data_IF_892864967537
#
_entry.id   IF_892864967537
#
_cell.length_a   1.000
_cell.length_b   1.000
_cell.length_c   1.000
_cell.angle_alpha   90.00
_cell.angle_beta   90.00
_cell.angle_gamma   90.00
#
_symmetry.space_group_name_H-M   'P 1'
#
loop_
_entity.id
_entity.type
_entity.pdbx_description
1 polymer ?
#
# COMPACT_ATOMS: atom_id res chain seq x y z
N UNK A 1 26.72 -39.62 -46.64
CA UNK A 1 28.00 -40.20 -47.06
C UNK A 1 28.08 -40.18 -45.64
N UNK A 2 28.76 -41.40 -44.91
CA UNK A 2 29.77 -42.10 -44.76
C UNK A 2 30.96 -41.46 -43.56
N UNK A 3 30.56 -41.73 -42.21
CA UNK A 3 31.22 -42.36 -41.78
C UNK A 3 32.91 -42.13 -41.36
N UNK A 4 33.23 -42.01 -40.38
CA UNK A 4 34.80 -41.96 -39.81
C UNK A 4 34.49 -42.25 -37.93
N UNK A 5 34.93 -43.07 -37.52
CA UNK A 5 35.84 -44.45 -37.78
C UNK A 5 36.30 -44.99 -36.06
N UNK A 6 36.04 -45.95 -35.94
CA UNK A 6 36.45 -46.61 -34.67
C UNK A 6 38.12 -47.44 -34.79
N UNK A 7 38.59 -47.39 -34.13
CA UNK A 7 39.52 -48.93 -34.13
C UNK A 7 39.66 -49.27 -32.33
N UNK A 8 39.01 -50.05 -31.28
CA UNK A 8 39.40 -50.89 -31.52
C UNK A 8 41.03 -52.40 -31.63
N UNK A 9 41.15 -52.39 -30.32
CA UNK A 9 42.53 -53.52 -29.80
C UNK A 9 41.87 -53.86 -28.38
N UNK A 10 41.34 -55.16 -27.98
CA UNK A 10 41.57 -56.20 -28.28
C UNK A 10 42.40 -56.67 -27.21
N UNK A 11 42.17 -57.36 -26.24
CA UNK A 11 43.11 -58.20 -25.48
C UNK A 11 42.57 -58.36 -23.78
N UNK A 12 42.23 -59.39 -22.97
CA UNK A 12 42.52 -60.86 -22.98
C UNK A 12 41.30 -61.55 -22.24
N UNK A 13 40.75 -62.96 -22.44
CA UNK A 13 40.29 -63.81 -21.54
C UNK A 13 40.37 -64.37 -20.44
N UNK A 14 40.46 -65.01 -19.91
CA UNK A 14 40.36 -66.11 -19.00
C UNK A 14 40.49 -66.44 -17.57
N UNK A 15 39.48 -66.77 -16.78
CA UNK A 15 39.74 -67.56 -15.38
C UNK A 15 39.17 -66.91 -14.25
N UNK A 16 37.98 -67.14 -13.73
CA UNK A 16 37.59 -67.54 -12.61
C UNK A 16 37.77 -68.95 -12.40
N UNK A 17 38.03 -69.49 -11.00
CA UNK A 17 37.35 -69.62 -9.70
C UNK A 17 38.19 -69.20 -8.38
N UNK A 18 37.21 -69.01 -7.28
CA UNK A 18 37.37 -68.79 -5.91
C UNK A 18 37.10 -68.24 -4.72
N UNK A 19 35.96 -69.02 -4.05
CA UNK A 19 35.71 -68.61 -2.92
C UNK A 19 37.20 -68.09 -1.91
N UNK A 20 36.69 -67.02 -1.31
CA UNK A 20 37.54 -66.65 -0.04
C UNK A 20 36.46 -65.17 0.47
N UNK A 21 35.59 -65.06 1.72
CA UNK A 21 35.22 -64.34 2.19
C UNK A 21 35.82 -63.58 3.32
N UNK A 22 36.64 -62.30 2.79
CA UNK A 22 37.02 -61.54 3.47
C UNK A 22 35.62 -60.80 4.48
N UNK A 23 35.88 -60.79 5.04
CA UNK A 23 34.80 -59.71 6.35
C UNK A 23 35.34 -58.59 6.66
N UNK A 24 35.05 -57.16 5.63
CA UNK A 24 35.56 -55.80 5.81
C UNK A 24 34.29 -55.48 6.67
N UNK A 25 35.00 -54.71 7.72
CA UNK A 25 34.24 -54.18 8.42
C UNK A 25 33.28 -52.54 7.94
N UNK A 26 31.95 -53.15 7.96
CA UNK A 26 31.05 -51.98 7.98
C UNK A 26 30.83 -51.01 8.93
N UNK A 27 31.76 -50.42 8.99
CA UNK A 27 31.39 -49.06 9.35
C UNK A 27 31.50 -47.82 8.47
N UNK A 28 29.84 -47.86 8.47
CA UNK A 28 28.75 -47.34 7.48
C UNK A 28 29.06 -45.62 8.14
N UNK A 29 29.71 -44.83 7.88
CA UNK A 29 29.45 -43.27 8.55
C UNK A 29 28.88 -43.15 7.65
N UNK A 30 27.13 -42.59 8.43
CA UNK A 30 26.29 -41.57 7.36
C UNK A 30 26.79 -40.73 7.02
N UNK A 31 26.27 -39.92 5.61
CA UNK A 31 26.47 -38.81 5.30
C UNK A 31 25.83 -37.91 6.07
N UNK A 32 26.92 -36.88 6.77
CA UNK A 32 26.10 -35.93 7.38
C UNK A 32 25.01 -35.17 6.76
N UNK A 33 24.18 -35.31 7.06
CA UNK A 33 22.58 -34.61 6.64
C UNK A 33 22.60 -33.38 5.99
N UNK A 34 22.91 -32.42 5.15
CA UNK A 34 23.00 -31.03 5.22
C UNK A 34 22.19 -30.31 5.78
N UNK A 35 21.87 -29.29 6.84
CA UNK A 35 21.25 -28.21 7.58
C UNK A 35 20.20 -27.90 7.17
N UNK A 36 19.48 -28.40 7.74
CA UNK A 36 17.85 -27.78 6.98
C UNK A 36 17.95 -26.21 6.91
N UNK A 37 17.69 -25.96 5.44
CA UNK A 37 17.75 -24.27 4.73
C UNK A 37 16.97 -23.56 6.12
N UNK A 38 17.67 -22.48 6.90
CA UNK A 38 16.41 -21.90 7.95
C UNK A 38 15.53 -21.24 7.49
N UNK A 39 14.46 -21.29 8.02
CA UNK A 39 13.34 -20.74 7.31
C UNK A 39 13.31 -19.37 7.04
N UNK A 40 13.11 -18.95 6.53
CA UNK A 40 13.15 -17.51 5.62
C UNK A 40 12.73 -16.59 7.08
N UNK A 41 13.68 -15.61 7.24
CA UNK A 41 12.93 -14.36 7.98
C UNK A 41 11.55 -14.00 7.58
N UNK A 42 10.18 -14.88 8.89
CA UNK A 42 9.06 -14.39 8.73
C UNK A 42 8.89 -12.63 8.60
N UNK A 43 8.24 -12.13 7.40
CA UNK A 43 7.46 -10.71 8.06
C UNK A 43 7.39 -10.46 9.04
N UNK A 44 7.74 -9.44 9.49
CA UNK A 44 7.19 -9.38 11.16
C UNK A 44 6.18 -9.15 11.18
N UNK A 45 5.10 -9.75 11.62
CA UNK A 45 3.63 -9.57 11.49
C UNK A 45 3.29 -7.70 12.45
N UNK A 46 2.80 -7.34 11.25
CA UNK A 46 2.42 -6.00 11.31
C UNK A 46 1.95 -5.62 12.71
N UNK A 47 1.78 -5.14 13.83
CA UNK A 47 1.71 -4.66 15.05
C UNK A 47 0.69 -4.09 14.70
N UNK A 48 -1.12 -4.57 15.08
CA UNK A 48 -1.83 -3.50 15.21
C UNK A 48 -1.84 -2.21 15.27
N UNK A 49 -2.47 -1.47 14.72
CA UNK A 49 -2.44 0.62 15.64
C UNK A 49 -3.05 0.01 16.97
N UNK A 50 -2.61 0.79 17.93
CA UNK A 50 -3.14 0.48 18.77
C UNK A 50 -4.19 1.14 19.54
N UNK A 51 -4.95 0.41 20.13
CA UNK A 51 -6.40 1.19 19.92
C UNK A 51 -7.47 1.17 18.69
N UNK A 52 -7.02 0.74 17.61
CA UNK A 52 -7.99 0.59 16.19
C UNK A 52 -8.37 -0.38 16.36
N UNK A 53 -8.76 -1.72 17.04
CA UNK A 53 -8.97 -3.23 17.07
C UNK A 53 -8.22 -3.90 15.81
N UNK A 54 -9.11 -5.22 15.69
CA UNK A 54 -8.14 -6.20 14.65
C UNK A 54 -8.72 -6.00 13.27
N UNK A 55 -7.70 -5.92 12.28
CA UNK A 55 -7.91 -6.03 11.11
C UNK A 55 -8.20 -7.26 10.30
N UNK A 56 -8.45 -8.22 11.20
CA UNK A 56 -8.83 -9.93 10.63
C UNK A 56 -10.34 -9.82 10.33
N UNK A 57 -10.29 -10.26 8.89
CA UNK A 57 -11.44 -10.43 8.51
C UNK A 57 -11.86 -11.32 7.24
N UNK A 58 -13.02 -11.59 6.78
CA UNK A 58 -13.48 -13.00 6.12
C UNK A 58 -13.09 -12.40 4.79
N UNK A 59 -12.87 -11.14 4.33
CA UNK A 59 -12.70 -10.66 3.01
C UNK A 59 -11.02 -10.38 2.70
N UNK A 60 -10.70 -9.77 3.24
CA UNK A 60 -9.21 -8.96 3.21
C UNK A 60 -8.09 -8.99 4.69
N UNK A 61 -7.60 -7.99 5.00
CA UNK A 61 -6.98 -6.87 4.37
C UNK A 61 -6.27 -7.36 3.13
N UNK A 62 -6.82 -7.06 1.85
CA UNK A 62 -5.58 -6.82 0.62
C UNK A 62 -5.33 -5.16 0.34
N UNK A 63 -4.08 -4.90 -0.45
CA UNK A 63 -3.51 -4.10 -1.00
C UNK A 63 -4.36 -3.59 -2.30
N UNK A 64 -5.03 -2.61 -2.29
CA UNK A 64 -5.60 -1.79 -3.32
C UNK A 64 -4.58 -2.01 -4.40
N UNK A 65 -3.70 -1.89 -4.50
CA UNK A 65 -2.39 -1.18 -5.75
C UNK A 65 -2.47 -2.75 -6.28
N UNK A 66 -2.33 -3.89 -5.74
CA UNK A 66 -2.29 -5.05 -5.96
C UNK A 66 -3.29 -5.20 -6.90
N UNK A 67 -4.77 -5.21 -6.27
CA UNK A 67 -6.23 -5.72 -6.07
C UNK A 67 -6.05 -4.95 -7.87
N UNK A 68 -5.81 -3.86 -8.22
CA UNK A 68 -5.97 -2.99 -9.17
C UNK A 68 -5.34 -3.55 -9.94
N UNK A 69 -4.28 -4.36 -9.89
CA UNK A 69 -2.83 -4.21 -10.87
C UNK A 69 -3.57 -5.43 -11.49
N UNK A 70 -4.20 -6.57 -10.69
CA UNK A 70 -5.05 -7.89 -10.96
C UNK A 70 -6.26 -7.83 -11.50
N UNK A 71 -6.97 -6.70 -11.44
CA UNK A 71 -8.31 -6.25 -12.06
C UNK A 71 -7.53 -5.79 -13.57
N UNK A 72 -6.70 -5.39 -13.67
CA UNK A 72 -6.45 -4.38 -14.94
C UNK A 72 -5.59 -5.67 -16.21
N UNK A 73 -5.23 -6.37 -15.18
CA UNK A 73 -4.59 -7.95 -15.91
C UNK A 73 -5.70 -9.03 -16.76
N UNK A 74 -7.48 -8.88 -16.23
CA UNK A 74 -8.48 -9.66 -15.92
C UNK A 74 -8.29 -10.82 -15.28
N UNK A 75 -7.43 -10.79 -14.28
CA UNK A 75 -7.22 -12.17 -13.56
C UNK A 75 -8.33 -11.89 -12.31
N UNK A 76 -10.03 -12.05 -12.73
CA UNK A 76 -11.01 -12.07 -12.01
C UNK A 76 -11.05 -12.70 -10.96
N UNK A 77 -10.42 -14.33 -11.51
CA UNK A 77 -10.42 -15.31 -10.36
C UNK A 77 -9.44 -15.06 -8.83
N UNK A 78 -8.95 -14.00 -9.09
CA UNK A 78 -8.02 -13.50 -7.70
C UNK A 78 -8.75 -13.04 -6.90
N UNK A 79 -8.80 -13.23 -5.67
CA UNK A 79 -9.11 -13.14 -4.31
C UNK A 79 -9.47 -11.67 -4.31
N UNK A 80 -8.52 -10.61 -4.32
CA UNK A 80 -8.62 -9.25 -3.99
C UNK A 80 -9.33 -8.86 -5.39
N UNK A 81 -8.99 -9.13 -6.84
CA UNK A 81 -9.82 -8.48 -7.80
C UNK A 81 -11.29 -8.56 -8.05
N UNK A 82 -11.57 -9.89 -7.49
CA UNK A 82 -13.07 -10.04 -7.06
C UNK A 82 -13.68 -9.25 -6.18
N UNK A 83 -12.94 -9.28 -4.74
CA UNK A 83 -13.43 -8.01 -3.97
C UNK A 83 -13.66 -7.01 -4.08
N UNK A 84 -12.81 -6.08 -4.96
CA UNK A 84 -12.08 -5.14 -5.61
C UNK A 84 -13.95 -4.18 -6.35
N UNK A 85 -14.22 -5.09 -7.18
CA UNK A 85 -15.33 -5.08 -8.28
C UNK A 85 -16.68 -5.01 -6.93
N UNK A 86 -16.62 -5.73 -5.91
CA UNK A 86 -17.91 -5.86 -5.52
C UNK A 86 -17.84 -4.96 -4.56
N UNK A 87 -16.69 -4.24 -3.92
CA UNK A 87 -16.21 -3.50 -3.05
C UNK A 87 -16.52 -2.06 -3.33
N UNK A 88 -16.20 -1.81 -5.20
CA UNK A 88 -16.29 -0.12 -5.44
C UNK A 88 -18.28 0.31 -6.14
N UNK A 89 -18.93 -1.55 -6.44
CA UNK A 89 -20.21 -1.16 -7.03
C UNK A 89 -20.89 -1.48 -5.76
N UNK A 90 -20.83 -2.12 -4.73
CA UNK A 90 -22.05 -2.11 -3.90
C UNK A 90 -21.67 -1.39 -2.91
N UNK A 91 -19.97 -0.69 -2.10
CA UNK A 91 -20.21 -0.12 -1.07
C UNK A 91 -19.87 1.44 -1.57
N UNK A 92 -18.85 1.75 -3.05
CA UNK A 92 -18.32 3.36 -3.11
C UNK A 92 -19.67 3.71 -3.96
N UNK A 93 -20.52 3.50 -4.56
CA UNK A 93 -21.47 4.33 -4.85
C UNK A 93 -21.21 6.07 -5.00
N UNK A 94 -22.38 6.37 -5.84
CA UNK A 94 -21.91 8.04 -5.79
C UNK A 94 -22.38 8.59 -4.72
N UNK A 95 -23.52 8.13 -4.21
CA UNK A 95 -24.02 7.97 -2.93
C UNK A 95 -23.45 8.03 -1.97
N UNK A 96 -22.81 7.24 -1.86
CA UNK A 96 -21.97 6.99 -0.83
C UNK A 96 -20.71 7.75 -0.54
N UNK A 97 -19.90 8.24 -1.85
CA UNK A 97 -18.54 8.94 -1.76
C UNK A 97 -18.99 10.66 -1.89
N UNK A 98 -20.56 10.71 -1.98
CA UNK A 98 -21.18 12.09 -1.46
C UNK A 98 -21.78 12.14 -0.46
N UNK A 99 -21.59 11.04 0.71
CA UNK A 99 -22.41 11.23 2.00
C UNK A 99 -23.69 11.39 1.83
N UNK A 100 -24.45 11.18 0.63
CA UNK A 100 -25.66 11.53 0.86
C UNK A 100 -26.43 9.91 1.28
N UNK A 101 -26.00 8.85 1.12
CA UNK A 101 -26.60 7.93 1.68
C UNK A 101 -26.17 7.37 3.36
N UNK A 102 -27.98 7.17 4.04
CA UNK A 102 -27.64 7.40 5.11
C UNK A 102 -26.49 5.69 5.56
N UNK A 103 -25.84 4.95 5.13
CA UNK A 103 -25.44 4.26 5.43
C UNK A 103 -23.85 4.53 5.09
N UNK A 104 -23.76 5.75 4.39
CA UNK A 104 -22.24 6.05 3.89
C UNK A 104 -21.12 5.46 5.24
N UNK A 105 -21.24 5.90 6.26
CA UNK A 105 -20.32 5.74 7.09
C UNK A 105 -19.86 4.20 7.38
N UNK A 106 -21.09 2.77 7.38
CA UNK A 106 -21.14 1.37 7.31
C UNK A 106 -20.45 0.97 5.71
N UNK A 107 -20.58 1.79 5.16
CA UNK A 107 -20.17 1.43 3.68
C UNK A 107 -18.81 1.38 3.90
N UNK A 108 -18.42 2.73 4.07
CA UNK A 108 -16.95 2.96 4.59
C UNK A 108 -15.94 2.48 5.10
N UNK A 109 -16.88 1.56 6.30
CA UNK A 109 -16.13 0.96 6.89
C UNK A 109 -15.75 -0.41 6.53
N UNK A 110 -16.87 -1.13 5.95
CA UNK A 110 -16.50 -2.55 5.40
C UNK A 110 -16.04 -2.04 4.10
N UNK A 111 -15.84 -1.26 3.16
CA UNK A 111 -14.84 -0.80 2.05
C UNK A 111 -13.34 -1.10 2.77
N UNK A 112 -12.69 -0.13 3.84
CA UNK A 112 -11.93 0.00 4.26
C UNK A 112 -11.27 -1.04 5.15
N UNK A 113 -12.32 -1.99 5.63
CA UNK A 113 -12.03 -3.39 5.91
C UNK A 113 -11.51 -4.20 5.24
N UNK A 114 -11.88 -4.64 3.60
CA UNK A 114 -11.55 -5.03 3.12
C UNK A 114 -10.31 -4.39 2.01
N UNK A 115 -10.06 -3.33 1.88
CA UNK A 115 -9.28 -2.50 1.41
C UNK A 115 -8.52 -1.49 2.31
N UNK A 116 -7.55 -1.64 3.10
CA UNK A 116 -7.21 -0.59 4.18
C UNK A 116 -6.69 0.92 3.09
N UNK A 117 -6.25 0.75 2.36
CA UNK A 117 -5.30 1.91 1.77
C UNK A 117 -6.49 2.41 0.50
N UNK A 118 -7.35 2.17 0.22
CA UNK A 118 -8.58 2.40 -1.21
C UNK A 118 -8.89 3.55 -0.74
N UNK A 119 -8.46 4.49 -1.93
CA UNK A 119 -8.34 5.83 -1.52
C UNK A 119 -9.58 6.65 -2.09
N UNK A 120 -10.66 6.01 -2.57
CA UNK A 120 -11.82 6.92 -2.91
C UNK A 120 -12.27 6.43 -1.11
N UNK A 121 -12.04 5.40 -0.50
CA UNK A 121 -12.69 5.10 0.88
C UNK A 121 -12.60 5.94 1.60
N UNK A 122 -10.96 5.91 1.85
CA UNK A 122 -10.18 7.10 2.94
C UNK A 122 -10.77 8.37 2.31
N UNK A 123 -10.88 8.60 1.25
CA UNK A 123 -11.01 10.09 1.08
C UNK A 123 -12.61 10.39 1.48
N UNK A 124 -13.57 9.44 1.54
CA UNK A 124 -14.74 9.58 1.76
C UNK A 124 -14.94 9.29 4.05
N UNK A 125 -13.83 8.51 4.33
CA UNK A 125 -13.75 8.92 5.49
C UNK A 125 -13.54 10.31 6.21
N UNK A 126 -12.60 10.55 5.46
CA UNK A 126 -11.89 12.29 6.04
C UNK A 126 -13.34 13.01 6.21
N UNK A 127 -14.25 12.91 4.78
CA UNK A 127 -15.21 14.29 4.50
C UNK A 127 -16.88 13.62 5.58
N UNK A 128 -16.52 12.50 5.97
CA UNK A 128 -17.73 12.16 6.39
C UNK A 128 -17.42 12.52 7.71
N UNK A 129 -16.15 12.20 8.77
CA UNK A 129 -15.55 12.96 9.81
C UNK A 129 -15.52 14.14 10.34
N UNK A 130 -15.50 14.85 8.90
CA UNK A 130 -15.51 16.48 8.67
C UNK A 130 -16.83 16.69 8.70
N UNK A 131 -17.39 15.96 8.54
CA UNK A 131 -18.89 16.47 8.24
C UNK A 131 -19.68 15.78 9.86
N UNK A 132 -19.19 14.88 10.50
CA UNK A 132 -19.66 14.11 11.79
C UNK A 132 -19.21 14.50 13.19
N UNK A 133 -17.95 14.90 12.89
CA UNK A 133 -17.02 14.75 13.82
C UNK A 133 -16.53 13.55 13.74
N UNK A 134 -15.19 13.42 14.93
CA UNK A 134 -15.14 11.89 14.92
C UNK A 134 -15.80 11.08 15.77
N UNK A 135 -15.67 9.61 15.45
CA UNK A 135 -16.64 8.80 16.36
C UNK A 135 -16.54 8.95 18.00
N UNK A 136 -17.36 8.75 18.68
CA UNK A 136 -17.26 8.89 20.08
C UNK A 136 -16.36 7.29 20.81
N UNK A 137 -15.49 7.52 21.25
CA UNK A 137 -15.33 6.08 21.85
C UNK A 137 -16.25 5.44 21.86
N UNK A 138 -15.73 4.28 21.48
CA UNK A 138 -16.85 2.43 21.92
C UNK A 138 -17.90 2.67 20.32
N UNK A 139 -17.82 3.94 19.48
CA UNK A 139 -18.37 3.60 18.29
C UNK A 139 -17.88 2.22 18.20
N UNK A 140 -19.35 1.38 17.78
CA UNK A 140 -18.75 0.58 16.28
C UNK A 140 -18.95 0.20 15.61
N UNK A 141 -19.49 1.64 14.91
CA UNK A 141 -20.34 1.64 12.90
C UNK A 141 -19.48 2.12 12.58
N UNK A 142 -18.12 2.64 13.16
CA UNK A 142 -17.06 4.04 12.16
C UNK A 142 -16.07 4.00 13.27
N UNK A 143 -15.07 3.63 12.66
CA UNK A 143 -13.47 4.07 13.08
C UNK A 143 -12.83 5.19 13.16
N UNK A 144 -11.98 6.15 13.69
CA UNK A 144 -11.64 7.49 13.61
C UNK A 144 -10.99 7.47 11.81
N UNK A 145 -11.01 8.49 11.90
CA UNK A 145 -9.73 8.62 10.01
C UNK A 145 -8.37 8.39 10.71
N UNK A 146 -7.71 8.63 11.50
CA UNK A 146 -6.62 7.81 12.21
C UNK A 146 -5.99 6.70 12.10
N UNK A 147 -7.37 6.11 12.80
CA UNK A 147 -7.38 4.62 12.95
C UNK A 147 -7.47 3.72 11.27
N UNK A 148 -8.04 4.20 10.40
CA UNK A 148 -8.17 3.71 9.32
C UNK A 148 -6.55 4.15 8.55
N UNK A 149 -6.34 5.05 8.50
CA UNK A 149 -5.25 5.75 7.72
C UNK A 149 -3.74 4.84 8.48
N UNK A 150 -3.68 4.48 9.86
CA UNK A 150 -2.94 3.54 10.44
C UNK A 150 -3.09 2.39 10.34
N UNK A 151 -3.77 1.81 9.78
CA UNK A 151 -4.18 0.67 9.20
C UNK A 151 -4.11 0.34 8.05
N UNK A 152 -4.08 1.42 7.04
CA UNK A 152 -3.51 1.13 5.46
C UNK A 152 -2.56 1.55 5.33
N UNK A 153 -1.41 2.21 6.51
CA UNK A 153 -0.16 2.17 6.29
C UNK A 153 0.71 0.91 6.92
N UNK A 154 -0.06 -0.36 7.81
CA UNK A 154 -0.06 -1.01 8.02
C UNK A 154 0.39 -2.33 6.75
N UNK A 155 -0.54 -2.26 5.86
CA UNK A 155 -1.21 -2.78 4.55
C UNK A 155 0.15 -2.21 3.52
N UNK A 156 0.22 -1.06 3.34
CA UNK A 156 0.67 -0.02 2.15
C UNK A 156 1.66 0.69 2.93
N UNK A 157 2.57 0.76 3.31
CA UNK A 157 3.25 1.79 4.19
C UNK A 157 3.89 3.07 3.03
N UNK A 158 4.29 2.17 1.73
CA UNK A 158 4.64 2.80 0.50
C UNK A 158 3.58 3.66 -0.56
N UNK A 159 2.38 3.44 0.06
CA UNK A 159 1.49 4.16 -0.76
C UNK A 159 1.22 5.58 -0.37
N UNK A 160 2.37 6.05 -1.09
CA UNK A 160 1.61 7.79 -1.43
C UNK A 160 0.88 8.74 -1.10
N UNK A 161 -0.91 8.03 -1.93
CA UNK A 161 -2.18 8.62 -1.72
C UNK A 161 -2.44 8.43 -0.28
N UNK A 162 -1.98 7.13 0.31
CA UNK A 162 -2.45 7.29 1.91
C UNK A 162 -1.72 8.48 2.57
N UNK A 163 -0.87 8.71 2.57
CA UNK A 163 0.32 9.65 3.24
C UNK A 163 -0.52 11.19 2.72
N UNK A 164 -0.56 11.75 1.34
CA UNK A 164 -1.18 12.52 1.12
C UNK A 164 -2.64 12.86 1.60
N UNK A 165 -3.64 11.13 2.13
CA UNK A 165 -4.92 11.64 2.35
C UNK A 165 -4.57 12.22 3.84
N UNK A 166 -3.55 11.35 4.68
CA UNK A 166 -3.26 12.10 5.67
C UNK A 166 -3.03 13.33 6.25
N UNK A 167 -2.37 13.91 5.35
CA UNK A 167 -1.90 15.24 5.01
C UNK A 167 -3.25 16.19 5.06
N UNK A 168 -3.90 15.74 4.17
CA UNK A 168 -5.46 16.04 4.08
C UNK A 168 -5.93 15.89 5.20
N UNK A 169 -6.41 15.12 6.23
CA UNK A 169 -6.91 14.90 7.25
C UNK A 169 -6.43 15.67 8.62
N UNK A 170 -5.15 16.12 8.90
CA UNK A 170 -4.04 16.53 9.40
C UNK A 170 -4.39 18.23 9.34
N UNK A 171 -4.37 18.56 7.89
CA UNK A 171 -4.54 19.67 7.67
C UNK A 171 -6.24 20.24 7.98
N UNK A 172 -7.03 19.74 7.45
CA UNK A 172 -8.69 19.97 8.31
C UNK A 172 -8.51 20.14 9.58
N UNK A 173 -8.05 19.33 10.09
CA UNK A 173 -7.48 19.19 11.92
C UNK A 173 -6.83 20.56 12.40
N UNK A 174 -6.19 21.29 11.19
CA UNK A 174 -5.69 22.71 11.59
C UNK A 174 -4.16 22.29 12.34
N UNK A 175 -4.01 20.90 12.31
CA UNK A 175 -2.30 20.50 12.54
C UNK A 175 -1.55 20.79 11.07
N UNK A 176 -1.56 21.93 11.03
CA UNK A 176 -0.71 21.99 9.93
C UNK A 176 1.10 21.78 9.27
N UNK A 177 1.95 21.69 10.64
CA UNK A 177 3.01 21.52 10.45
C UNK A 177 3.19 19.93 10.28
N UNK A 178 2.27 19.03 10.71
CA UNK A 178 1.92 17.75 10.60
C UNK A 178 1.51 17.22 9.05
N UNK A 179 0.69 18.00 8.77
CA UNK A 179 0.08 18.00 7.45
C UNK A 179 0.88 18.04 6.67
N UNK A 180 1.97 19.37 6.53
CA UNK A 180 3.28 19.17 5.87
C UNK A 180 4.64 18.06 5.69
N UNK A 181 4.16 17.76 7.13
CA UNK A 181 5.43 16.38 6.51
C UNK A 181 4.80 15.34 5.81
N UNK A 182 3.73 15.20 6.32
CA UNK A 182 3.15 14.03 5.20
C UNK A 182 2.79 14.03 4.08
N UNK A 183 2.36 15.71 3.65
CA UNK A 183 2.52 15.79 1.92
C UNK A 183 3.71 15.85 1.53
N UNK A 184 4.80 16.22 2.44
CA UNK A 184 6.20 16.03 1.50
C UNK A 184 6.72 14.15 1.67
N UNK A 185 6.45 13.76 2.36
CA UNK A 185 7.03 12.81 2.53
C UNK A 185 5.72 11.95 1.19
N UNK A 186 4.84 11.57 0.72
CA UNK A 186 3.73 11.80 -0.06
C UNK A 186 4.66 11.78 -1.58
N UNK A 187 4.94 13.03 -1.55
CA UNK A 187 6.01 13.78 -2.69
C UNK A 187 7.07 13.03 -3.12
N UNK A 188 8.00 12.49 -1.78
CA UNK A 188 9.02 11.50 -2.04
C UNK A 188 8.59 10.18 -2.51
N UNK A 189 7.27 9.52 -1.85
CA UNK A 189 6.89 8.31 -2.76
C UNK A 189 6.19 8.78 -4.30
N UNK A 190 6.41 9.51 -5.01
CA UNK A 190 6.25 10.05 -5.95
C UNK A 190 4.57 10.52 -6.90
N UNK A 191 4.11 10.72 -5.11
CA UNK A 191 3.04 11.37 -6.02
C UNK A 191 2.71 12.78 -6.81
N UNK A 192 2.63 12.76 -8.00
CA UNK A 192 2.59 13.69 -8.44
C UNK A 192 1.35 14.24 -8.97
N UNK A 193 0.26 15.41 -8.19
CA UNK A 193 -0.76 15.79 -8.59
C UNK A 193 -0.52 17.44 -7.82
N UNK A 194 -1.34 18.37 -8.86
CA UNK A 194 -1.39 19.44 -8.73
C UNK A 194 -2.64 19.50 -7.27
N UNK A 195 -3.40 19.17 -7.30
CA UNK A 195 -4.02 18.75 -6.02
C UNK A 195 -2.97 18.79 -4.80
N UNK A 196 -2.25 17.69 -4.74
CA UNK A 196 -1.08 17.81 -3.68
C UNK A 196 -0.07 19.13 -3.52
N UNK A 197 -0.25 19.33 -4.23
CA UNK A 197 0.89 20.40 -4.66
C UNK A 197 0.01 22.20 -3.75
N UNK A 198 -1.14 22.15 -4.57
CA UNK A 198 -2.27 22.84 -3.79
C UNK A 198 -2.18 23.26 -2.40
N UNK A 199 -2.71 21.75 -1.78
CA UNK A 199 -2.67 21.82 -0.87
C UNK A 199 -1.54 21.39 0.52
N UNK A 200 -0.62 21.62 -0.30
CA UNK A 200 0.57 22.07 0.65
C UNK A 200 1.05 23.01 0.59
N UNK A 201 0.66 23.69 -0.88
CA UNK A 201 1.01 25.40 -0.46
C UNK A 201 0.17 26.34 0.45
N UNK A 202 -1.04 25.73 0.86
CA UNK A 202 -2.03 25.97 1.54
C UNK A 202 -1.64 25.95 3.04
N UNK A 203 -1.02 24.57 3.39
CA UNK A 203 -0.79 24.21 4.74
C UNK A 203 0.75 25.03 5.00
N UNK A 204 1.33 25.71 3.75
CA UNK A 204 2.78 25.85 3.95
C UNK A 204 2.79 27.17 4.23
N UNK A 205 1.82 28.39 3.81
CA UNK A 205 1.35 29.12 4.42
C UNK A 205 0.56 29.75 5.74
N UNK A 206 0.25 28.92 6.89
CA UNK A 206 -0.26 28.23 7.78
C UNK A 206 1.04 27.71 8.97
N UNK A 207 1.69 27.57 8.20
CA UNK A 207 3.29 27.62 8.72
C UNK A 207 4.33 28.52 8.46
N UNK A 208 4.27 29.71 8.19
CA UNK A 208 4.78 30.92 7.46
C UNK A 208 6.12 30.57 6.78
N UNK A 209 5.74 29.63 5.96
CA UNK A 209 6.79 29.31 4.76
C UNK A 209 6.32 29.82 3.67
N UNK A 210 6.14 31.09 3.68
CA UNK A 210 5.91 31.64 1.83
C UNK A 210 6.34 31.47 0.74
N UNK A 211 7.69 31.03 0.74
CA UNK A 211 8.38 30.56 -0.34
C UNK A 211 8.74 29.01 -0.78
N UNK A 212 8.55 28.35 0.31
CA UNK A 212 8.06 27.32 -0.08
C UNK A 212 6.57 27.19 -0.44
N UNK A 213 5.43 27.75 0.13
CA UNK A 213 3.85 27.93 -0.62
C UNK A 213 4.24 28.35 -1.82
N UNK A 214 4.90 29.86 -2.14
CA UNK A 214 5.28 30.11 -3.80
C UNK A 214 5.76 28.84 -4.44
N UNK A 215 6.34 28.04 -4.18
CA UNK A 215 7.08 27.22 -4.82
C UNK A 215 6.18 26.10 -5.90
N UNK A 216 5.05 25.80 -4.46
CA UNK A 216 3.95 24.79 -4.59
C UNK A 216 3.20 25.22 -5.55
N UNK A 217 2.70 26.84 -5.53
CA UNK A 217 1.24 27.29 -6.62
C UNK A 217 2.08 26.97 -7.36
N UNK A 218 3.26 27.65 -7.88
CA UNK A 218 3.81 27.38 -9.19
C UNK A 218 3.25 25.82 -9.87
N UNK A 219 3.98 25.14 -9.28
CA UNK A 219 3.75 23.59 -9.35
C UNK A 219 2.42 23.13 -9.53
N UNK A 220 1.28 23.40 -8.91
CA UNK A 220 -0.11 23.69 -8.95
C UNK A 220 -0.70 23.97 -10.01
N UNK A 221 -0.54 24.77 -10.62
CA UNK A 221 -1.15 26.23 -11.68
C UNK A 221 -0.15 25.99 -12.87
N UNK A 222 0.76 25.54 -12.74
CA UNK A 222 1.82 24.90 -13.96
C UNK A 222 0.47 23.63 -14.88
N UNK A 223 -0.18 22.77 -13.67
CA UNK A 223 -1.27 22.08 -14.22
C UNK A 223 -2.47 22.10 -14.45
N UNK A 224 -2.74 23.79 -14.10
CA UNK A 224 -4.09 24.04 -14.79
C UNK A 224 -5.20 24.16 -13.34
N UNK A 225 -4.63 23.72 -12.10
CA UNK A 225 -5.22 23.29 -11.17
C UNK A 225 -6.54 24.71 -10.99
N UNK A 226 -7.56 24.39 -10.67
CA UNK A 226 -8.77 25.17 -11.18
C UNK A 226 -9.22 26.15 -9.86
N UNK A 227 -8.67 25.99 -8.55
CA UNK A 227 -8.67 26.58 -7.42
C UNK A 227 -7.52 28.27 -7.17
N UNK A 228 -8.23 29.26 -7.17
CA UNK A 228 -7.60 30.45 -7.27
C UNK A 228 -7.42 30.80 -5.82
N UNK A 229 -7.68 29.97 -4.64
CA UNK A 229 -7.55 30.38 -2.98
C UNK A 229 -6.44 30.61 -2.78
N UNK A 230 -5.17 29.64 -2.88
CA UNK A 230 -3.57 29.74 -2.96
C UNK A 230 -2.89 31.20 -3.77
N UNK A 231 -3.14 30.82 -5.13
CA UNK A 231 -3.22 32.20 -5.47
C UNK A 231 -3.15 33.36 -5.28
N UNK A 232 -4.98 33.56 -4.40
CA UNK A 232 -5.43 34.89 -4.41
C UNK A 232 -4.51 35.48 -2.70
N UNK A 233 -4.32 34.23 -1.86
CA UNK A 233 -3.36 34.75 -0.42
C UNK A 233 -2.00 35.36 -1.01
N UNK A 234 -1.06 34.74 -2.04
CA UNK A 234 0.09 35.02 -2.55
C UNK A 234 -0.15 36.03 -2.92
N UNK A 235 -1.21 36.48 -3.75
CA UNK A 235 -1.05 38.17 -4.32
C UNK A 235 -1.13 39.10 -2.86
N UNK A 236 -2.17 38.69 -2.33
CA UNK A 236 -1.61 39.53 -1.58
C UNK A 236 -0.72 39.56 0.15
N UNK A 237 0.05 38.71 -0.18
CA UNK A 237 1.24 38.86 0.28
C UNK A 237 2.19 39.58 -0.53
N UNK A 238 1.97 40.10 -1.57
CA UNK A 238 3.23 40.43 -2.50
C UNK A 238 4.02 39.73 -3.15
N UNK A 239 3.75 38.51 -3.51
CA UNK A 239 4.93 37.46 -3.46
C UNK A 239 4.41 36.63 -5.30
N UNK A 240 2.82 36.95 -5.39
CA UNK A 240 2.69 36.25 -6.90
C UNK A 240 1.96 37.37 -8.13
N UNK A 241 2.28 38.50 -9.31
CA UNK A 241 1.87 39.07 -9.53
C UNK A 241 0.51 38.51 -10.33
N UNK A 242 -0.66 39.68 -10.59
CA UNK A 242 -1.54 39.57 -11.00
C UNK A 242 -1.64 39.03 -12.56
#
# INVERSE_FOLDING_TARGET
MRFVAIPLIVSILIFAPGLAAQAEDATSALPALAPAPEPEPTKPASREPEGCGSLQNAVGPYDYREAQSERARGNLGNPSASALIGIDNKYLSDEVQTLASRDAALSIDLALRAFPNHPRALWAAVRNERRQGPPKYGARDRLSVACYIERALTVAGDDGLVWMLWGIYLHQNKAYRDAVVKYRHALELGVESAELNYNLGLALLKVDDVQGALAQARLAYSRDYPLNGLKRKLIKLGVWSQ
#
